data_IF_591169329232
#
_entry.id   IF_591169329232
#
_cell.length_a   1.000
_cell.length_b   1.000
_cell.length_c   1.000
_cell.angle_alpha   90.00
_cell.angle_beta   90.00
_cell.angle_gamma   90.00
#
_symmetry.space_group_name_H-M   'P 1'
#
loop_
_entity.id
_entity.type
_entity.pdbx_description
1 polymer ?
#
# COMPACT_ATOMS: atom_id res chain seq x y z
N UNK A 1 -3.63 16.42 18.91
CA UNK A 1 -4.08 15.52 17.72
C UNK A 1 -5.20 16.28 16.53
N UNK A 2 -4.13 15.59 15.82
CA UNK A 2 -4.51 15.84 14.18
C UNK A 2 -6.30 15.74 13.93
N UNK A 3 -7.05 16.23 13.50
CA UNK A 3 -8.28 16.20 12.74
C UNK A 3 -8.48 15.22 11.90
N UNK A 4 -9.69 14.20 11.83
CA UNK A 4 -10.11 13.34 10.80
C UNK A 4 -9.58 14.29 9.33
N UNK A 5 -10.38 15.08 9.36
CA UNK A 5 -10.15 15.98 7.87
C UNK A 5 -8.49 16.28 7.26
N UNK A 6 -7.62 16.65 8.63
CA UNK A 6 -6.13 16.65 8.50
C UNK A 6 -6.21 15.69 8.06
N UNK A 7 -5.73 14.85 8.59
CA UNK A 7 -5.48 13.22 7.83
C UNK A 7 -5.72 12.90 6.63
N UNK A 8 -7.06 12.67 6.35
CA UNK A 8 -7.27 12.41 5.10
C UNK A 8 -6.75 13.40 4.01
N UNK A 9 -6.90 15.05 4.14
CA UNK A 9 -5.81 15.72 3.71
C UNK A 9 -4.85 15.56 3.13
N UNK A 10 -3.84 14.89 4.53
CA UNK A 10 -2.29 15.02 4.21
C UNK A 10 -2.06 13.30 3.48
N UNK A 11 -2.92 12.25 3.90
CA UNK A 11 -3.64 10.71 2.96
C UNK A 11 -3.14 11.48 1.59
N UNK A 12 -4.19 12.37 1.00
CA UNK A 12 -4.14 12.30 -0.65
C UNK A 12 -3.13 13.29 -1.26
N UNK A 13 -2.78 14.17 -0.17
CA UNK A 13 -1.18 14.85 -0.35
C UNK A 13 0.20 14.30 -0.83
N UNK A 14 -0.16 13.16 0.03
CA UNK A 14 1.18 12.20 -0.08
C UNK A 14 1.75 12.03 -1.85
N UNK A 15 3.07 12.35 -1.52
CA UNK A 15 4.29 12.36 -2.79
C UNK A 15 4.43 10.39 -3.39
N UNK A 16 3.51 9.80 -2.33
CA UNK A 16 3.95 8.29 -2.86
C UNK A 16 2.54 7.60 -2.11
N UNK A 17 1.87 6.10 -2.91
CA UNK A 17 1.18 5.91 -2.38
C UNK A 17 1.61 3.82 -2.51
N UNK A 18 0.84 3.28 -1.51
CA UNK A 18 1.30 1.80 -1.51
C UNK A 18 0.14 1.27 -0.97
N UNK A 19 0.07 -0.33 -1.91
CA UNK A 19 -1.04 -1.27 -1.84
C UNK A 19 -0.59 -2.32 -1.09
N UNK A 20 -0.91 -2.78 0.21
CA UNK A 20 -0.63 -4.03 0.62
C UNK A 20 -1.42 -4.75 0.67
N UNK A 21 -0.77 -6.10 -0.09
CA UNK A 21 -1.48 -7.03 -0.36
C UNK A 21 -2.02 -6.88 -1.95
N UNK A 22 -1.10 -6.40 -2.55
CA UNK A 22 -0.95 -6.63 -3.80
C UNK A 22 -0.51 -7.54 -4.46
N UNK A 23 -1.24 -8.23 -5.43
CA UNK A 23 -0.50 -9.72 -5.81
C UNK A 23 -0.49 -9.43 -7.60
N UNK A 24 -0.21 -10.84 -8.46
CA UNK A 24 -0.19 -11.46 -9.42
C UNK A 24 -1.29 -11.81 -10.04
N UNK A 25 -2.19 -11.77 -9.17
CA UNK A 25 -4.15 -12.81 -9.65
C UNK A 25 -4.90 -11.86 -9.19
N UNK A 26 -5.40 -11.34 -10.62
CA UNK A 26 -6.50 -10.49 -11.20
C UNK A 26 -7.65 -10.66 -10.44
N UNK A 27 -7.80 -12.14 -9.82
CA UNK A 27 -8.93 -12.13 -8.81
C UNK A 27 -8.87 -11.23 -7.40
N UNK A 28 -7.95 -11.39 -7.04
CA UNK A 28 -8.45 -10.61 -5.81
C UNK A 28 -8.52 -9.56 -5.82
N UNK A 29 -8.55 -8.72 -4.66
CA UNK A 29 -9.22 -6.98 -4.90
C UNK A 29 -7.87 -6.37 -4.49
N UNK A 30 -6.68 -6.92 -3.87
CA UNK A 30 -5.48 -5.78 -3.44
C UNK A 30 -4.55 -5.89 -4.93
N UNK A 31 -5.26 -6.82 -6.25
CA UNK A 31 -4.62 -6.92 -7.69
C UNK A 31 -5.13 -5.63 -8.04
N UNK A 32 -6.42 -5.04 -7.74
CA UNK A 32 -7.25 -4.78 -8.91
C UNK A 32 -7.33 -3.21 -8.48
N UNK A 33 -6.63 -2.77 -7.16
CA UNK A 33 -6.20 -1.82 -6.64
C UNK A 33 -5.04 -1.07 -6.68
N UNK A 34 -3.91 -2.45 -6.59
CA UNK A 34 -2.42 -1.70 -7.15
C UNK A 34 -2.46 -1.44 -8.75
N UNK A 35 -3.22 -2.09 -9.55
CA UNK A 35 -3.37 -2.10 -11.10
C UNK A 35 -4.00 -0.63 -11.25
N UNK A 36 -5.29 0.04 -10.51
CA UNK A 36 -5.85 1.15 -10.56
C UNK A 36 -4.82 2.27 -10.20
N UNK A 37 -3.80 2.11 -9.05
CA UNK A 37 -2.89 3.02 -8.93
C UNK A 37 -1.56 3.01 -9.33
N UNK A 38 -1.36 2.01 -10.33
CA UNK A 38 -0.43 2.06 -11.24
C UNK A 38 -0.90 3.17 -12.44
N UNK A 39 -2.32 2.69 -12.71
CA UNK A 39 -2.89 3.16 -14.19
C UNK A 39 -3.07 4.43 -14.02
N UNK A 40 -3.71 5.03 -12.96
CA UNK A 40 -4.66 6.22 -12.74
C UNK A 40 -3.84 7.38 -12.22
N UNK A 41 -1.97 6.94 -11.75
CA UNK A 41 -0.92 7.35 -11.47
C UNK A 41 0.32 7.20 -12.17
N UNK A 42 0.34 7.68 -13.24
CA UNK A 42 1.77 7.53 -14.20
C UNK A 42 2.77 8.44 -13.50
N UNK A 43 2.43 9.50 -12.97
CA UNK A 43 3.56 10.27 -12.20
C UNK A 43 3.54 9.95 -10.40
N UNK A 44 3.07 8.49 -10.03
CA UNK A 44 3.08 8.92 -9.01
C UNK A 44 4.05 7.37 -8.55
N UNK A 45 4.99 7.18 -7.57
CA UNK A 45 5.70 6.22 -7.22
C UNK A 45 4.56 5.39 -6.43
N UNK A 46 4.29 4.87 -7.23
CA UNK A 46 3.54 3.09 -6.53
C UNK A 46 4.74 2.46 -6.11
N UNK A 47 4.74 1.65 -4.47
CA UNK A 47 5.28 0.90 -4.82
C UNK A 47 4.26 -0.83 -3.87
N UNK A 48 3.83 -1.47 -4.76
CA UNK A 48 3.31 -3.00 -4.11
C UNK A 48 3.99 -3.36 -2.65
N UNK A 49 3.12 -3.76 -1.76
CA UNK A 49 3.91 -4.61 -0.99
C UNK A 49 3.29 -6.06 -0.58
N UNK A 50 4.00 -6.98 -1.02
CA UNK A 50 3.73 -8.37 -1.28
C UNK A 50 4.74 -9.25 -0.29
N UNK A 51 4.35 -9.66 1.03
CA UNK A 51 5.27 -10.70 1.43
C UNK A 51 5.80 -12.13 0.89
N UNK A 52 4.82 -12.76 0.07
CA UNK A 52 4.91 -13.97 -0.34
C UNK A 52 5.80 -13.97 -1.97
N UNK A 53 5.97 -12.94 -2.35
CA UNK A 53 6.72 -12.56 -3.56
C UNK A 53 7.34 -10.58 -4.08
N UNK A 54 8.45 -11.06 -4.44
CA UNK A 54 9.55 -10.15 -4.81
C UNK A 54 9.17 -9.19 -6.13
N UNK A 55 8.24 -9.71 -6.83
CA UNK A 55 7.62 -9.48 -8.32
C UNK A 55 5.94 -9.21 -7.98
N UNK A 56 4.99 -8.55 -8.80
CA UNK A 56 3.98 -8.62 -9.40
C UNK A 56 3.43 -8.14 -10.37
N UNK A 57 2.62 -9.23 -11.29
CA UNK A 57 2.57 -8.29 -12.42
C UNK A 57 0.93 -7.83 -12.62
N UNK A 58 1.10 -6.58 -12.97
CA UNK A 58 -0.16 -5.67 -13.06
C UNK A 58 -0.02 -4.79 -14.62
N UNK A 59 -1.06 -4.80 -15.35
CA UNK A 59 -1.21 -3.93 -16.88
C UNK A 59 0.07 -4.16 -17.71
N UNK A 60 0.28 -5.70 -17.66
CA UNK A 60 1.36 -5.90 -18.36
C UNK A 60 2.34 -5.82 -18.04
N UNK A 61 2.68 -4.98 -17.39
CA UNK A 61 4.76 -4.65 -16.74
C UNK A 61 4.30 -5.86 -15.19
N UNK A 62 5.63 -5.96 -14.93
CA UNK A 62 6.24 -6.30 -14.02
C UNK A 62 6.60 -5.28 -13.14
N UNK A 63 6.40 -5.48 -11.75
CA UNK A 63 6.42 -4.52 -10.69
C UNK A 63 7.20 -4.92 -9.22
N UNK A 64 8.17 -4.51 -8.95
CA UNK A 64 9.25 -4.65 -7.77
C UNK A 64 8.23 -4.66 -6.85
N UNK A 65 7.89 -5.36 -5.64
CA UNK A 65 7.35 -5.04 -4.07
C UNK A 65 8.74 -5.24 -3.06
N UNK A 66 7.64 -4.92 -2.41
CA UNK A 66 8.50 -4.78 -0.88
C UNK A 66 7.58 -6.36 0.12
N UNK A 67 8.61 -6.55 0.95
CA UNK A 67 8.25 -7.17 2.00
C UNK A 67 6.75 -7.24 3.19
N UNK A 68 7.23 -5.55 3.33
CA UNK A 68 6.40 -5.25 4.31
C UNK A 68 6.66 -3.49 4.25
N UNK A 69 5.87 -2.56 5.22
CA UNK A 69 5.33 -1.24 5.12
C UNK A 69 7.06 -0.60 5.49
N UNK A 70 7.84 -1.56 6.65
CA UNK A 70 9.26 -0.95 7.08
C UNK A 70 10.35 -1.00 6.27
N UNK A 71 9.95 -1.65 5.13
CA UNK A 71 10.40 -2.06 3.69
C UNK A 71 10.76 -0.87 3.04
N UNK A 72 9.86 0.29 2.87
CA UNK A 72 9.20 1.21 2.03
C UNK A 72 10.66 2.31 2.46
N UNK A 73 11.28 2.76 1.43
CA UNK A 73 11.97 3.72 1.13
C UNK A 73 11.81 5.22 1.87
N UNK A 74 10.57 5.86 1.27
CA UNK A 74 10.14 7.08 2.04
C UNK A 74 9.04 6.77 2.80
N UNK A 75 8.74 5.77 3.92
CA UNK A 75 7.42 5.55 5.16
C UNK A 75 6.70 6.95 5.12
N UNK A 76 6.97 8.04 5.73
CA UNK A 76 6.84 8.89 6.16
C UNK A 76 6.13 9.80 5.36
N UNK A 77 6.17 9.76 4.06
CA UNK A 77 5.74 10.75 2.76
C UNK A 77 5.09 9.29 1.89
N UNK A 78 4.87 8.36 2.50
CA UNK A 78 3.85 7.30 1.86
C UNK A 78 2.49 6.89 2.22
N UNK A 79 1.61 7.03 1.26
CA UNK A 79 -0.04 6.66 2.18
C UNK A 79 0.00 5.59 1.50
N UNK A 80 -1.12 4.79 2.74
CA UNK A 80 -0.90 3.25 2.68
C UNK A 80 -2.61 2.81 2.87
N UNK A 81 -3.30 2.22 1.46
CA UNK A 81 -3.72 1.66 1.23
C UNK A 81 -3.59 -0.17 1.68
N UNK A 82 -4.57 -0.50 2.59
CA UNK A 82 -4.06 -1.78 2.53
C UNK A 82 -5.59 -2.68 2.81
N UNK A 83 -5.27 -4.08 2.04
CA UNK A 83 -5.95 -4.66 1.35
C UNK A 83 -5.76 -6.06 1.44
N UNK A 84 -6.18 -6.72 2.60
CA UNK A 84 -5.89 -8.33 3.04
C UNK A 84 -6.93 -8.79 4.10
N UNK A 85 -7.19 -10.43 3.24
CA UNK A 85 -8.29 -10.77 4.47
C UNK A 85 -7.71 -10.88 5.60
N UNK A 86 -8.73 -10.58 7.22
CA UNK A 86 -8.79 -10.87 8.24
C UNK A 86 -8.79 -11.97 8.05
N UNK A 87 -7.24 -12.37 8.95
CA UNK A 87 -6.99 -14.07 9.23
C UNK A 87 -5.56 -14.11 8.86
N UNK A 88 -5.07 -13.51 8.36
CA UNK A 88 -3.22 -13.59 8.13
C UNK A 88 -2.56 -12.27 8.75
N UNK A 89 -2.23 -12.80 10.20
CA UNK A 89 -1.34 -11.31 10.95
C UNK A 89 -0.47 -10.84 10.78
N UNK A 90 0.06 -11.25 9.83
CA UNK A 90 1.50 -10.89 9.07
C UNK A 90 1.02 -9.58 7.98
N UNK A 91 0.11 -9.28 7.58
CA UNK A 91 -0.54 -8.62 6.73
C UNK A 91 -1.10 -7.03 7.13
N UNK A 92 -1.14 -6.45 8.40
CA UNK A 92 -1.83 -5.61 8.92
C UNK A 92 -0.93 -5.08 9.61
N UNK A 93 -0.65 -3.62 9.41
CA UNK A 93 0.45 -2.41 9.47
C UNK A 93 -0.58 -2.32 11.39
N UNK A 94 0.45 -2.75 12.32
CA UNK A 94 -0.30 -2.46 13.62
C UNK A 94 0.25 -4.13 14.50
N UNK A 95 0.72 -5.01 13.98
CA UNK A 95 1.31 -6.29 15.00
C UNK A 95 2.48 -5.86 15.77
N UNK A 96 3.49 -5.42 15.00
CA UNK A 96 4.81 -4.94 15.86
C UNK A 96 5.88 -3.82 15.05
N UNK A 97 5.68 -2.87 15.65
CA UNK A 97 6.88 -2.19 15.18
C UNK A 97 7.32 -0.31 14.49
N UNK A 98 6.15 0.10 13.76
CA UNK A 98 6.17 1.09 13.25
C UNK A 98 5.89 2.08 14.62
N UNK A 99 7.15 2.98 14.94
CA UNK A 99 7.25 3.99 15.75
C UNK A 99 6.59 5.09 15.92
N UNK A 100 6.26 5.84 14.74
CA UNK A 100 6.17 6.33 13.80
C UNK A 100 4.27 6.92 13.61
N UNK A 101 3.35 7.73 13.27
CA UNK A 101 2.57 7.74 12.70
C UNK A 101 2.01 7.83 11.18
N UNK A 102 1.99 6.32 10.92
CA UNK A 102 1.54 5.77 9.55
C UNK A 102 0.24 6.77 8.79
N UNK A 103 -0.03 7.44 7.90
CA UNK A 103 -1.06 7.71 7.44
C UNK A 103 -1.93 6.85 6.75
N UNK A 104 -3.01 5.66 7.31
CA UNK A 104 -3.12 4.31 6.59
C UNK A 104 -4.77 4.87 6.24
N UNK A 105 -5.32 4.90 5.15
CA UNK A 105 -6.98 4.30 4.97
C UNK A 105 -7.63 2.68 4.64
N UNK A 106 -7.83 2.45 5.08
CA UNK A 106 -8.71 1.54 5.20
C UNK A 106 -9.58 1.55 4.18
N UNK A 107 -9.98 0.67 2.72
CA UNK A 107 -11.13 0.55 2.14
C UNK A 107 -11.16 -0.98 2.84
N UNK A 108 -12.34 -0.37 2.99
CA UNK A 108 -13.21 -2.49 3.26
C UNK A 108 -13.45 -3.08 2.33
#
# INVERSE_FOLDING_TARGET
MMSTEANVRNFFASSASTAVGASSNPANFGHRVCAWYLYLYHDLPVTPINPGSATISALGTDHPTVPSVAALPNPKQTSITVITPLGNPQGAPGGKGAKDPIHVAAAW
#
